data_IF_906473822847
#
_entry.id   IF_906473822847
#
_cell.length_a   1.000
_cell.length_b   1.000
_cell.length_c   1.000
_cell.angle_alpha   90.00
_cell.angle_beta   90.00
_cell.angle_gamma   90.00
#
_symmetry.space_group_name_H-M   'P 1'
#
loop_
_entity.id
_entity.type
_entity.pdbx_description
1 polymer ?
#
# COMPACT_ATOMS: atom_id res chain seq x y z
N UNK A 1 4.69 1.82 -11.31
CA UNK A 1 3.71 1.56 -11.54
C UNK A 1 2.34 2.14 -11.10
N UNK A 2 1.42 2.35 -12.29
CA UNK A 2 0.43 3.41 -12.66
C UNK A 2 -0.07 2.90 -11.37
N UNK A 3 -0.92 3.96 -10.50
CA UNK A 3 -1.72 4.52 -9.56
C UNK A 3 -3.23 3.44 -9.47
N UNK A 4 -3.58 4.15 -10.86
CA UNK A 4 -5.16 3.66 -10.97
C UNK A 4 -4.72 1.90 -11.28
N UNK A 5 -3.99 1.77 -12.36
CA UNK A 5 -3.69 0.48 -12.80
C UNK A 5 -3.53 -0.57 -11.32
N UNK A 6 -2.64 -0.06 -10.28
CA UNK A 6 -2.21 -0.91 -8.98
C UNK A 6 -3.71 -0.50 -8.29
N UNK A 7 -4.66 0.37 -8.33
CA UNK A 7 -5.75 0.60 -7.41
C UNK A 7 -6.53 -0.99 -7.84
N UNK A 8 -7.07 -0.69 -9.08
CA UNK A 8 -7.64 -1.58 -10.05
C UNK A 8 -7.27 -3.37 -9.93
N UNK A 9 -5.83 -3.27 -9.80
CA UNK A 9 -5.95 -4.23 -9.78
C UNK A 9 -5.92 -4.98 -8.13
N UNK A 10 -6.05 -4.23 -6.98
CA UNK A 10 -6.00 -4.78 -5.31
C UNK A 10 -7.41 -4.66 -5.64
N UNK A 11 -8.25 -3.82 -6.34
CA UNK A 11 -9.85 -4.38 -6.65
C UNK A 11 -10.36 -5.61 -6.85
N UNK A 12 -9.52 -5.67 -7.63
CA UNK A 12 -10.10 -7.16 -8.47
C UNK A 12 -9.69 -8.62 -7.37
N UNK A 13 -8.59 -8.29 -7.25
CA UNK A 13 -8.32 -9.30 -6.13
C UNK A 13 -8.99 -9.49 -4.58
N UNK A 14 -10.28 -8.02 -4.77
CA UNK A 14 -10.74 -8.45 -3.27
C UNK A 14 -10.52 -7.47 -1.92
N UNK A 15 -9.05 -6.84 -2.24
CA UNK A 15 -8.45 -6.24 -1.27
C UNK A 15 -9.43 -4.99 -0.50
N UNK A 16 -9.70 -4.82 0.44
CA UNK A 16 -10.04 -4.06 1.15
C UNK A 16 -9.45 -2.77 1.38
N UNK A 17 -9.94 -1.22 0.53
CA UNK A 17 -9.19 -0.12 -0.04
C UNK A 17 -9.81 1.04 0.88
N UNK A 18 -8.88 1.48 1.76
CA UNK A 18 -9.17 2.42 2.89
C UNK A 18 -8.01 3.55 2.93
N UNK A 19 -8.92 4.62 3.39
CA UNK A 19 -8.32 5.35 4.04
C UNK A 19 -7.47 5.72 4.97
N UNK A 20 -6.19 6.31 5.51
CA UNK A 20 -5.08 6.25 6.42
C UNK A 20 -6.43 6.21 7.75
N UNK A 21 -7.31 7.01 8.31
CA UNK A 21 -8.22 6.91 9.07
C UNK A 21 -9.08 5.71 9.52
N UNK A 22 -9.35 5.21 8.91
CA UNK A 22 -10.35 3.95 8.57
C UNK A 22 -9.18 2.93 9.04
N UNK A 23 -7.94 2.75 8.25
CA UNK A 23 -6.76 1.66 8.43
C UNK A 23 -6.22 1.87 9.64
N UNK A 24 -5.51 3.04 10.25
CA UNK A 24 -5.28 3.48 11.41
C UNK A 24 -6.01 2.99 12.14
N UNK A 25 -7.81 3.28 12.47
CA UNK A 25 -8.91 1.95 13.67
C UNK A 25 -8.48 0.74 12.90
N UNK A 26 -8.34 0.09 12.07
CA UNK A 26 -8.35 -1.70 12.03
C UNK A 26 -6.91 -2.11 12.52
N UNK A 27 -6.32 -1.11 12.36
CA UNK A 27 -4.83 -1.59 12.66
C UNK A 27 -4.46 -1.85 14.14
N UNK A 28 -4.86 -0.58 14.60
CA UNK A 28 -5.09 -0.28 16.48
C UNK A 28 -5.87 -1.71 17.11
N UNK A 29 -6.95 -2.01 16.24
CA UNK A 29 -7.17 -2.80 16.61
C UNK A 29 -7.44 -4.43 17.05
N UNK A 30 -6.16 -4.80 15.95
CA UNK A 30 -5.48 -6.07 15.31
C UNK A 30 -4.25 -5.94 16.25
N UNK A 31 -3.37 -4.57 16.23
CA UNK A 31 -2.44 -4.76 16.71
C UNK A 31 -1.33 -3.66 17.72
N UNK A 32 -2.83 -2.97 18.52
CA UNK A 32 -2.53 -2.01 19.35
C UNK A 32 -1.38 -0.69 19.11
N UNK A 33 -0.62 -0.17 19.71
CA UNK A 33 0.21 1.24 19.59
C UNK A 33 1.15 0.23 18.57
N UNK A 34 1.47 -0.67 18.00
CA UNK A 34 2.40 -0.41 16.54
C UNK A 34 2.38 0.26 15.89
N UNK A 35 3.71 0.38 15.00
CA UNK A 35 3.98 1.00 13.75
C UNK A 35 3.19 0.46 12.69
N UNK A 36 2.80 1.29 11.58
CA UNK A 36 2.43 0.74 10.35
C UNK A 36 3.14 1.13 8.96
N UNK A 37 3.45 0.61 8.36
CA UNK A 37 4.29 1.17 6.65
C UNK A 37 3.55 2.44 6.12
N UNK A 38 4.06 3.73 5.67
CA UNK A 38 3.56 4.16 5.23
C UNK A 38 4.43 4.22 3.86
N UNK A 39 3.92 5.26 2.64
CA UNK A 39 4.32 6.05 1.38
C UNK A 39 5.61 6.75 1.80
N UNK A 40 6.58 6.66 1.71
CA UNK A 40 7.64 7.77 1.94
C UNK A 40 8.71 7.87 0.60
N UNK A 41 9.25 7.37 -0.24
CA UNK A 41 9.99 7.49 -1.57
C UNK A 41 9.34 7.01 -2.61
N UNK A 42 9.33 7.85 -3.42
CA UNK A 42 9.28 7.65 -4.57
C UNK A 42 10.22 7.08 -5.66
N UNK A 43 9.79 5.38 -5.69
CA UNK A 43 10.89 4.49 -6.63
C UNK A 43 11.09 4.79 -7.71
N UNK A 44 9.90 5.31 -8.67
CA UNK A 44 9.86 5.77 -10.01
C UNK A 44 10.87 6.67 -10.75
N UNK A 45 10.48 8.07 -9.57
CA UNK A 45 11.70 8.94 -9.51
C UNK A 45 12.32 9.74 -8.73
N UNK A 46 12.31 9.37 -7.64
CA UNK A 46 13.81 10.14 -6.65
C UNK A 46 12.98 10.96 -5.46
N UNK A 47 11.88 11.49 -6.22
CA UNK A 47 11.83 12.93 -5.37
C UNK A 47 11.07 12.87 -4.26
N UNK A 48 9.65 12.03 -4.27
CA UNK A 48 9.30 12.26 -2.69
C UNK A 48 10.18 11.63 -1.74
N UNK A 49 10.15 12.80 -0.72
CA UNK A 49 11.07 12.04 0.53
C UNK A 49 10.04 12.31 1.85
N UNK A 50 9.03 11.57 1.65
CA UNK A 50 7.75 11.80 2.79
C UNK A 50 6.12 11.26 2.36
N UNK A 51 5.35 11.43 3.39
CA UNK A 51 3.92 11.26 2.87
C UNK A 51 3.25 12.14 2.56
N UNK A 52 3.74 13.26 2.81
CA UNK A 52 3.16 14.43 2.36
C UNK A 52 3.77 15.32 1.12
N UNK A 53 4.50 14.05 0.24
CA UNK A 53 4.71 13.85 -1.28
C UNK A 53 3.77 13.17 -2.31
N UNK A 54 2.91 12.55 -1.65
CA UNK A 54 1.37 11.73 -2.06
C UNK A 54 0.64 12.77 -1.79
N UNK A 55 -0.36 11.87 -3.13
CA UNK A 55 -1.28 12.01 -3.11
C UNK A 55 -2.48 11.05 -3.20
N UNK A 56 -4.00 10.92 -2.75
CA UNK A 56 -4.38 9.64 -2.65
C UNK A 56 -4.07 8.42 -1.63
N UNK A 57 -3.35 8.54 -1.06
CA UNK A 57 -3.04 7.94 -0.23
C UNK A 57 -3.94 6.75 0.26
N UNK A 58 -4.09 4.97 -0.02
CA UNK A 58 -4.81 4.05 0.30
C UNK A 58 -3.41 3.19 1.04
N UNK A 59 -4.83 2.31 1.94
CA UNK A 59 -4.19 0.94 2.65
C UNK A 59 -5.02 0.23 2.12
N UNK A 60 -4.32 -0.62 1.61
CA UNK A 60 -4.84 -2.45 0.96
C UNK A 60 -4.61 -3.41 2.25
N UNK A 61 -6.08 -3.89 2.55
CA UNK A 61 -5.65 -4.94 3.56
C UNK A 61 -6.25 -5.95 2.65
N UNK A 62 -5.69 -6.84 2.39
CA UNK A 62 -5.75 -8.43 1.54
C UNK A 62 -6.46 -9.63 2.19
N UNK A 63 -7.39 -10.27 1.18
CA UNK A 63 -7.68 -11.54 1.64
C UNK A 63 -7.05 -12.28 2.49
N UNK A 64 -7.71 -13.49 3.34
CA UNK A 64 -6.94 -14.41 3.57
C UNK A 64 -6.61 -15.29 2.78
N UNK A 65 -6.76 -15.51 1.40
CA UNK A 65 -6.56 -16.10 0.41
C UNK A 65 -5.97 -15.51 -0.64
N UNK A 66 -4.85 -14.47 -0.96
CA UNK A 66 -4.15 -14.11 -2.49
C UNK A 66 -4.69 -15.07 -3.64
N UNK A 67 -5.58 -14.78 -4.29
CA UNK A 67 -4.95 -15.46 -5.31
C UNK A 67 -3.69 -15.71 -5.79
N UNK A 68 -3.60 -17.42 -6.58
CA UNK A 68 -2.54 -17.87 -7.15
C UNK A 68 -1.10 -16.46 -7.05
N UNK A 69 0.42 -16.82 -6.83
CA UNK A 69 1.14 -15.47 -6.83
C UNK A 69 2.07 -15.41 -8.69
N UNK A 70 1.35 -16.48 -9.15
CA UNK A 70 1.47 -16.36 -10.47
C UNK A 70 1.49 -14.95 -11.51
N UNK A 71 0.37 -14.07 -10.74
CA UNK A 71 -0.12 -12.75 -11.48
C UNK A 71 1.59 -12.15 -11.40
N UNK A 72 2.33 -11.94 -12.46
CA UNK A 72 3.55 -11.74 -12.65
C UNK A 72 3.34 -10.26 -13.16
N UNK A 73 2.26 -9.13 -13.08
CA UNK A 73 1.88 -8.58 -13.95
C UNK A 73 2.02 -7.16 -11.91
N UNK A 74 2.40 -7.65 -11.43
CA UNK A 74 2.29 -6.53 -9.85
C UNK A 74 3.75 -7.00 -9.45
N UNK A 75 4.87 -5.83 -9.26
CA UNK A 75 5.64 -6.50 -8.59
C UNK A 75 5.24 -6.19 -6.88
N UNK A 76 5.33 -7.73 -6.24
CA UNK A 76 4.83 -7.48 -4.87
C UNK A 76 5.72 -7.51 -3.88
N UNK A 77 7.51 -7.70 -4.68
CA UNK A 77 8.42 -6.76 -4.08
C UNK A 77 8.52 -5.10 -3.83
N UNK A 78 7.27 -4.53 -3.87
CA UNK A 78 7.17 -3.31 -3.84
C UNK A 78 6.05 -2.94 -3.24
N UNK A 79 4.74 -3.93 -3.20
CA UNK A 79 3.84 -3.66 -2.80
C UNK A 79 4.08 -4.62 -1.31
N UNK A 80 4.54 -4.02 -0.41
CA UNK A 80 5.27 -4.57 0.67
C UNK A 80 4.60 -5.03 2.20
N UNK A 81 4.45 -6.72 1.56
CA UNK A 81 3.32 -7.49 2.43
C UNK A 81 3.81 -7.06 3.96
N UNK A 82 3.04 -5.98 4.55
CA UNK A 82 3.28 -5.17 5.83
C UNK A 82 2.02 -6.41 7.34
N UNK A 83 2.36 -5.95 7.92
CA UNK A 83 1.72 -6.89 9.05
C UNK A 83 1.93 -8.20 9.78
N UNK A 84 1.74 -8.51 10.66
CA UNK A 84 1.65 -9.93 11.34
C UNK A 84 0.75 -10.73 10.66
N UNK A 85 1.15 -11.94 11.57
CA UNK A 85 0.31 -13.03 10.89
C UNK A 85 -1.84 -13.06 10.70
N UNK A 86 -1.99 -11.69 11.56
CA UNK A 86 -3.61 -11.25 11.54
C UNK A 86 -3.90 -10.49 10.41
N UNK A 87 -2.98 -9.47 9.85
CA UNK A 87 -3.67 -8.38 8.64
C UNK A 87 -2.34 -7.95 8.05
N UNK A 88 -2.53 -8.64 6.53
CA UNK A 88 -1.65 -8.63 5.87
C UNK A 88 -2.01 -7.54 4.82
N UNK A 89 -1.14 -6.41 4.76
CA UNK A 89 -1.44 -5.54 4.03
C UNK A 89 -0.26 -4.48 3.29
N UNK A 90 -0.77 -3.90 2.18
CA UNK A 90 -0.05 -2.59 2.01
C UNK A 90 -0.60 -1.11 1.72
N UNK A 91 0.20 -0.28 1.34
CA UNK A 91 0.21 1.24 1.30
C UNK A 91 0.41 1.78 0.02
N UNK A 92 -0.60 2.27 -0.73
CA UNK A 92 -0.43 2.68 -2.15
C UNK A 92 -0.66 4.32 -2.19
N UNK A 93 0.69 5.25 -2.72
CA UNK A 93 0.17 6.87 -2.81
C UNK A 93 1.03 7.07 -3.90
N UNK A 94 -0.46 8.18 -4.66
CA UNK A 94 -0.06 8.92 -5.77
C UNK A 94 0.90 10.10 -6.06
N UNK A 95 1.96 9.46 -6.33
CA UNK A 95 3.38 10.41 -6.18
C UNK A 95 2.90 11.93 -7.02
N UNK A 96 2.94 13.14 -5.90
CA UNK A 96 2.30 14.44 -6.41
C UNK A 96 3.69 15.02 -7.41
N UNK A 97 4.60 14.65 -7.93
CA UNK A 97 5.75 14.87 -9.14
C UNK A 97 5.29 13.77 -10.45
N UNK A 98 5.37 12.71 -10.46
CA UNK A 98 5.43 11.49 -11.46
C UNK A 98 3.87 11.24 -11.68
N UNK A 99 2.91 11.06 -10.77
CA UNK A 99 1.91 10.29 -10.76
C UNK A 99 2.02 8.51 -10.48
N UNK A 100 3.26 8.01 -10.17
CA UNK A 100 3.27 6.85 -10.05
C UNK A 100 3.47 6.33 -9.02
N UNK A 101 3.06 5.09 -7.79
CA UNK A 101 2.97 4.46 -7.40
C UNK A 101 3.63 3.57 -6.46
N UNK A 102 4.97 3.77 -6.99
CA UNK A 102 6.14 2.51 -7.25
C UNK A 102 6.54 3.66 -5.68
N UNK A 103 6.52 3.08 -3.88
CA UNK A 103 6.51 3.49 -2.85
C UNK A 103 7.96 2.76 -2.39
N UNK A 104 8.95 3.41 -1.75
CA UNK A 104 10.15 2.85 -0.93
C UNK A 104 8.92 3.09 0.89
N UNK A 105 8.62 2.00 1.27
CA UNK A 105 7.80 2.04 2.55
C UNK A 105 9.20 2.75 3.82
N UNK A 106 8.18 3.56 4.83
CA UNK A 106 8.87 4.06 6.24
C UNK A 106 8.19 2.99 6.84
N UNK A 107 8.43 2.84 8.61
CA UNK A 107 8.02 2.22 9.70
C UNK A 107 7.70 3.13 10.66
#
# INVERSE_FOLDING_TARGET
MDYEMVKEYLTSIRAELLAEDQFAERWRVAMGDETYMHPYGCLACGRANGQHDFNDVLFAIYPESLPNDGDKEINWGVLGIGGPDSLRYTSIGRCKFCGQCDVEPDY
#
